data_IF_084802998861
#
_entry.id   IF_084802998861
#
_cell.length_a   1.000
_cell.length_b   1.000
_cell.length_c   1.000
_cell.angle_alpha   90.00
_cell.angle_beta   90.00
_cell.angle_gamma   90.00
#
_symmetry.space_group_name_H-M   'P 1'
#
loop_
_entity.id
_entity.type
_entity.pdbx_description
1 polymer ?
#
# COMPACT_ATOMS: atom_id res chain seq x y z
N UNK A 1 15.30 19.03 -10.31
CA UNK A 1 13.96 19.01 -9.09
C UNK A 1 12.75 17.89 -9.68
N UNK A 2 12.71 16.94 -9.03
CA UNK A 2 11.84 16.19 -9.91
C UNK A 2 10.06 16.20 -9.49
N UNK A 3 9.51 16.25 -10.59
CA UNK A 3 7.94 16.13 -10.16
C UNK A 3 7.42 14.57 -10.00
N UNK A 4 6.94 15.04 -8.95
CA UNK A 4 6.04 14.01 -8.67
C UNK A 4 4.62 14.00 -8.51
N UNK A 5 3.65 13.19 -8.90
CA UNK A 5 2.19 13.22 -9.19
C UNK A 5 2.02 11.70 -7.87
N UNK A 6 1.09 12.10 -7.05
CA UNK A 6 0.47 11.49 -5.71
C UNK A 6 -1.25 11.34 -5.75
N UNK A 7 -1.33 10.22 -6.14
CA UNK A 7 -2.40 10.01 -6.32
C UNK A 7 -2.99 9.38 -5.02
N UNK A 8 -4.56 9.61 -4.48
CA UNK A 8 -4.93 9.28 -3.26
C UNK A 8 -4.16 9.95 -2.26
N UNK A 9 -4.15 11.27 -2.12
CA UNK A 9 -3.10 11.99 -1.57
C UNK A 9 -3.65 12.11 -0.19
N UNK A 10 -5.00 11.97 0.10
CA UNK A 10 -5.84 12.10 1.00
C UNK A 10 -5.88 11.01 2.26
N UNK A 11 -5.28 9.92 1.66
CA UNK A 11 -5.29 8.54 2.06
C UNK A 11 -4.08 8.44 3.14
N UNK A 12 -4.02 7.24 3.88
CA UNK A 12 -3.09 7.05 5.05
C UNK A 12 -1.73 7.14 4.59
N UNK A 13 -1.03 6.40 3.24
CA UNK A 13 -0.47 6.66 3.04
C UNK A 13 -0.18 7.52 2.63
N UNK A 14 -0.52 8.48 1.55
CA UNK A 14 -0.75 9.63 1.08
C UNK A 14 -0.05 10.82 1.87
N UNK A 15 -0.64 10.97 2.88
CA UNK A 15 -0.29 12.04 4.11
C UNK A 15 0.81 11.45 4.57
N UNK A 16 1.43 10.52 4.87
CA UNK A 16 2.87 10.46 5.02
C UNK A 16 3.62 10.10 3.93
N UNK A 17 3.64 10.09 2.97
CA UNK A 17 4.34 10.20 1.75
C UNK A 17 4.58 11.88 1.08
N UNK A 18 3.50 12.72 1.67
CA UNK A 18 3.67 14.10 1.27
C UNK A 18 4.24 14.63 2.48
N UNK A 19 4.10 14.02 3.82
CA UNK A 19 5.08 14.90 4.79
C UNK A 19 6.78 14.47 4.21
N UNK A 20 7.28 13.18 3.73
CA UNK A 20 8.03 12.51 3.33
C UNK A 20 8.91 13.32 2.23
N UNK A 21 8.22 14.02 1.28
CA UNK A 21 8.64 14.58 0.31
C UNK A 21 8.98 16.09 0.83
N UNK A 22 8.49 16.30 1.89
CA UNK A 22 8.50 17.82 2.46
C UNK A 22 9.88 17.99 3.51
N UNK A 23 10.09 16.82 4.15
CA UNK A 23 11.67 16.75 4.67
C UNK A 23 12.29 16.52 3.91
N UNK A 24 12.57 15.78 2.55
CA UNK A 24 13.68 15.21 2.01
C UNK A 24 13.61 16.57 0.91
N UNK A 25 12.89 17.43 0.66
CA UNK A 25 13.32 18.23 -0.34
C UNK A 25 13.27 18.22 -1.78
N UNK A 26 13.74 18.75 -2.86
CA UNK A 26 13.97 18.97 -4.37
C UNK A 26 13.11 18.46 -5.25
N UNK A 27 11.63 17.66 -4.28
CA UNK A 27 10.45 17.11 -5.50
C UNK A 27 9.80 18.95 -5.43
N UNK A 28 8.99 18.62 -6.82
CA UNK A 28 7.67 19.18 -6.83
C UNK A 28 6.53 18.66 -7.05
N UNK A 29 5.33 18.72 -6.00
CA UNK A 29 4.85 18.11 -5.81
C UNK A 29 3.48 17.87 -5.96
N UNK A 30 2.85 17.16 -7.24
CA UNK A 30 1.23 17.60 -7.50
C UNK A 30 0.56 16.55 -6.66
N UNK A 31 -0.37 16.70 -5.77
CA UNK A 31 -1.08 16.21 -4.71
C UNK A 31 -2.47 15.98 -5.23
N UNK A 32 -3.25 14.42 -5.49
CA UNK A 32 -4.67 14.28 -6.07
C UNK A 32 -4.99 13.45 -5.50
N UNK A 33 -6.70 13.75 -5.43
CA UNK A 33 -7.52 13.48 -4.50
C UNK A 33 -8.76 12.97 -4.74
N UNK A 34 -9.81 12.59 -4.75
CA UNK A 34 -11.33 12.83 -5.22
C UNK A 34 -12.36 13.66 -4.52
N UNK A 35 -11.48 13.50 -2.87
CA UNK A 35 -11.74 14.80 -2.07
C UNK A 35 -11.27 15.97 -1.96
N UNK A 36 -11.55 17.28 -1.63
CA UNK A 36 -10.69 18.28 -1.03
C UNK A 36 -9.57 17.58 -0.24
N UNK A 37 -8.45 17.90 -0.33
CA UNK A 37 -7.59 17.57 0.91
C UNK A 37 -8.20 18.83 1.97
N UNK A 38 -7.46 18.74 3.14
CA UNK A 38 -7.75 19.26 3.65
C UNK A 38 -6.05 20.22 4.07
N UNK A 39 -6.25 21.48 4.37
CA UNK A 39 -5.37 22.54 4.55
C UNK A 39 -4.11 22.49 4.53
N UNK A 40 -3.65 21.18 5.43
CA UNK A 40 -2.58 21.10 6.35
C UNK A 40 -2.18 19.76 5.06
N UNK A 41 -2.37 19.24 4.40
CA UNK A 41 -2.20 18.25 3.68
C UNK A 41 -2.08 19.40 1.86
N UNK A 42 -3.09 20.11 1.90
CA UNK A 42 -2.48 21.11 0.86
C UNK A 42 -1.25 21.82 0.92
N UNK A 43 -0.92 22.33 1.95
CA UNK A 43 0.41 23.01 2.14
C UNK A 43 1.46 22.50 1.54
N UNK A 44 1.43 20.52 1.27
CA UNK A 44 2.55 20.17 1.25
C UNK A 44 2.70 19.83 -0.19
N UNK A 45 2.02 20.47 -0.74
CA UNK A 45 1.85 20.20 -2.12
C UNK A 45 2.24 21.16 -2.89
N UNK A 46 3.16 21.56 -4.23
CA UNK A 46 2.85 22.77 -5.40
C UNK A 46 1.71 22.74 -6.07
N UNK A 47 0.94 21.53 -6.33
CA UNK A 47 0.10 21.18 -6.92
C UNK A 47 -0.93 21.05 -6.52
N UNK A 48 -2.03 21.21 -5.98
CA UNK A 48 -3.71 20.43 -5.19
C UNK A 48 -4.67 20.32 -6.49
N UNK A 49 -4.94 18.85 -6.58
CA UNK A 49 -5.93 18.88 -7.77
C UNK A 49 -6.96 18.13 -7.32
N UNK A 50 -8.31 17.88 -7.27
CA UNK A 50 -9.41 17.28 -7.16
C UNK A 50 -9.94 17.01 -8.27
N UNK A 51 -10.04 15.38 -8.41
CA UNK A 51 -10.48 14.66 -9.51
C UNK A 51 -10.34 13.10 -9.43
N UNK A 52 -11.46 12.30 -10.10
CA UNK A 52 -11.33 11.41 -10.34
C UNK A 52 -10.55 10.00 -11.10
N UNK A 53 -9.21 9.20 -10.66
CA UNK A 53 -8.69 8.48 -11.56
C UNK A 53 -9.14 7.77 -12.55
N UNK A 54 -10.30 7.79 -12.39
CA UNK A 54 -11.59 7.06 -13.27
C UNK A 54 -11.58 7.45 -14.45
N UNK A 55 -11.96 9.20 -14.35
CA UNK A 55 -12.34 9.79 -15.31
C UNK A 55 -11.02 10.05 -16.30
N UNK A 56 -11.12 9.77 -17.34
CA UNK A 56 -9.96 9.62 -18.26
C UNK A 56 -9.97 11.36 -18.68
N UNK A 57 -10.89 11.60 -19.26
CA UNK A 57 -10.71 13.34 -19.54
C UNK A 57 -9.97 14.01 -18.59
N UNK A 58 -10.45 14.00 -17.43
CA UNK A 58 -9.52 14.41 -16.15
C UNK A 58 -7.83 14.46 -16.51
N UNK A 59 -7.93 13.09 -16.79
CA UNK A 59 -6.84 12.26 -16.45
C UNK A 59 -5.61 12.99 -17.52
N UNK A 60 -6.62 12.97 -18.63
CA UNK A 60 -5.68 13.52 -20.33
C UNK A 60 -5.13 14.85 -20.16
N UNK A 61 -6.39 15.54 -19.24
CA UNK A 61 -5.96 17.09 -18.87
C UNK A 61 -4.21 17.25 -18.61
N UNK A 62 -4.05 16.20 -17.40
CA UNK A 62 -2.37 16.42 -16.53
C UNK A 62 -1.14 16.09 -17.69
N UNK A 63 -1.83 15.33 -18.91
CA UNK A 63 -0.53 15.65 -20.19
C UNK A 63 0.14 17.42 -19.82
N UNK A 64 -0.29 17.89 -19.33
CA UNK A 64 0.43 19.39 -19.43
C UNK A 64 1.64 19.45 -18.23
N UNK A 65 1.54 18.37 -16.90
CA UNK A 65 2.56 18.68 -16.19
C UNK A 65 3.49 18.05 -16.69
N UNK A 66 5.06 17.94 -16.80
CA UNK A 66 6.09 17.29 -16.57
C UNK A 66 6.44 16.24 -15.69
N UNK A 67 5.45 15.22 -15.37
CA UNK A 67 5.75 14.56 -14.45
C UNK A 67 7.13 13.71 -14.72
N UNK A 68 7.95 13.20 -13.77
CA UNK A 68 8.96 12.16 -13.86
C UNK A 68 8.61 11.08 -12.83
N UNK A 69 7.75 11.31 -12.01
CA UNK A 69 7.34 9.63 -11.11
C UNK A 69 5.56 9.92 -10.73
N UNK A 70 5.16 8.68 -11.09
CA UNK A 70 3.63 8.80 -10.44
C UNK A 70 3.23 8.09 -8.94
N UNK A 71 3.04 7.76 -8.25
CA UNK A 71 2.43 7.75 -6.59
C UNK A 71 1.54 7.36 -6.75
N UNK A 72 0.84 6.00 -7.42
CA UNK A 72 -0.48 5.81 -7.34
C UNK A 72 -1.33 5.01 -6.36
N UNK A 73 -1.74 5.91 -5.11
CA UNK A 73 -2.54 5.67 -4.17
C UNK A 73 -3.64 5.28 -3.59
N UNK A 74 -4.42 6.00 -4.88
CA UNK A 74 -5.82 5.88 -5.10
C UNK A 74 -6.77 4.55 -5.34
N UNK A 75 -7.08 4.00 -4.63
CA UNK A 75 -7.97 2.97 -4.83
C UNK A 75 -9.32 2.74 -3.97
N UNK A 76 -10.13 1.70 -3.85
CA UNK A 76 -11.03 1.53 -3.36
C UNK A 76 -10.40 0.22 -2.58
N UNK A 77 -10.69 -0.10 -1.20
CA UNK A 77 -10.19 -0.86 -0.69
C UNK A 77 -10.96 -2.11 0.03
N UNK A 78 -10.59 -2.94 0.36
CA UNK A 78 -10.73 -4.48 0.31
C UNK A 78 -12.64 -4.80 0.87
N UNK A 79 -13.08 -3.99 2.22
CA UNK A 79 -14.14 -4.14 2.56
C UNK A 79 -15.40 -3.44 1.98
N UNK A 80 -14.94 -2.20 0.82
CA UNK A 80 -15.49 -1.67 -0.11
C UNK A 80 -15.16 -1.79 -1.39
N UNK A 81 -14.17 -2.62 -1.80
CA UNK A 81 -14.51 -3.29 -2.69
C UNK A 81 -15.14 -4.55 -3.23
N UNK A 82 -15.63 -5.24 -2.38
CA UNK A 82 -16.63 -6.34 -1.89
C UNK A 82 -17.96 -6.14 -1.63
N UNK A 83 -18.40 -4.97 -1.41
CA UNK A 83 -19.60 -4.06 -1.57
C UNK A 83 -19.76 -3.43 -2.37
N UNK A 84 -19.07 -3.02 -3.29
CA UNK A 84 -19.34 -2.75 -4.88
C UNK A 84 -18.27 -2.72 -5.54
N UNK A 85 -18.22 -3.87 -6.39
CA UNK A 85 -16.97 -4.41 -6.96
C UNK A 85 -16.82 -3.99 -8.24
N UNK A 86 -18.11 -3.50 -9.06
CA UNK A 86 -17.88 -2.41 -10.37
C UNK A 86 -17.49 -1.49 -10.09
N UNK A 87 -17.65 -0.18 -9.36
CA UNK A 87 -16.71 0.80 -8.62
C UNK A 87 -15.63 0.29 -8.19
N UNK A 88 -15.03 -0.81 -7.72
CA UNK A 88 -13.86 -0.88 -7.36
C UNK A 88 -13.03 -0.97 -8.70
N UNK A 89 -13.56 -2.22 -9.67
CA UNK A 89 -12.72 -2.31 -10.61
C UNK A 89 -12.91 -1.07 -11.80
N UNK A 90 -13.85 -0.19 -11.92
CA UNK A 90 -13.34 1.16 -12.66
C UNK A 90 -12.39 2.33 -11.92
N UNK A 91 -12.65 2.14 -10.42
CA UNK A 91 -11.09 2.93 -9.84
C UNK A 91 -9.56 2.20 -9.96
N UNK A 92 -9.98 0.94 -9.60
CA UNK A 92 -8.60 0.54 -9.62
C UNK A 92 -8.08 0.26 -10.56
N UNK A 93 -8.70 -0.43 -11.93
CA UNK A 93 -8.28 -1.02 -12.70
C UNK A 93 -8.25 -0.13 -13.68
N UNK A 94 -9.29 0.78 -14.24
CA UNK A 94 -9.38 1.40 -15.50
C UNK A 94 -8.73 3.06 -14.67
N UNK A 95 -9.00 3.50 -13.69
CA UNK A 95 -7.80 3.99 -13.05
C UNK A 95 -6.47 3.78 -13.12
N UNK A 96 -5.58 2.93 -13.30
CA UNK A 96 -4.75 2.59 -12.87
C UNK A 96 -4.11 3.14 -14.75
N UNK A 97 -5.23 2.05 -15.70
CA UNK A 97 -4.98 2.19 -17.10
C UNK A 97 -4.74 3.96 -17.90
N UNK A 98 -6.08 4.93 -17.24
CA UNK A 98 -6.13 5.94 -17.50
C UNK A 98 -4.64 6.60 -16.69
N UNK A 99 -3.69 6.68 -16.17
CA UNK A 99 -2.23 7.01 -15.54
C UNK A 99 -1.29 6.50 -16.16
N UNK A 100 -1.17 4.98 -16.20
CA UNK A 100 -0.25 4.42 -17.47
C UNK A 100 -0.12 4.65 -18.56
N UNK A 101 -1.69 5.53 -19.62
CA UNK A 101 -1.66 5.80 -20.28
C UNK A 101 -1.39 7.21 -20.31
N UNK A 102 -1.51 8.13 -19.67
CA UNK A 102 -1.03 9.42 -18.90
C UNK A 102 0.51 9.63 -18.87
N UNK A 103 0.87 9.09 -18.81
CA UNK A 103 2.63 8.04 -18.12
C UNK A 103 3.54 8.19 -19.41
N UNK A 104 2.72 7.48 -20.18
CA UNK A 104 3.15 7.39 -21.24
C UNK A 104 3.25 8.32 -22.61
N UNK A 105 2.05 8.98 -22.33
CA UNK A 105 1.90 10.47 -23.23
C UNK A 105 3.01 11.26 -22.89
N UNK A 106 3.17 11.82 -21.64
CA UNK A 106 3.83 12.17 -20.84
C UNK A 106 5.41 11.67 -21.24
N UNK A 107 5.72 10.71 -21.14
CA UNK A 107 7.05 10.51 -21.75
C UNK A 107 7.58 10.16 -23.11
N UNK A 108 6.89 9.97 -23.73
CA UNK A 108 6.45 10.23 -25.37
C UNK A 108 7.24 12.14 -26.03
N UNK A 109 6.30 12.50 -25.19
CA UNK A 109 6.60 14.26 -25.31
C UNK A 109 8.07 14.52 -25.06
N UNK A 110 7.92 13.86 -23.70
CA UNK A 110 9.84 14.17 -23.15
C UNK A 110 10.65 13.89 -23.65
N UNK A 111 10.66 12.68 -24.42
CA UNK A 111 11.30 11.79 -24.83
C UNK A 111 12.20 11.16 -23.03
N UNK A 112 11.55 10.55 -22.32
CA UNK A 112 12.25 10.47 -20.93
C UNK A 112 11.21 9.47 -20.65
N UNK A 113 11.40 8.49 -20.03
CA UNK A 113 10.75 6.79 -18.73
C UNK A 113 10.05 7.85 -17.46
N UNK A 114 8.82 7.66 -17.47
CA UNK A 114 8.00 8.18 -16.65
C UNK A 114 8.08 7.18 -15.41
N UNK A 115 8.42 7.01 -14.51
CA UNK A 115 8.22 5.87 -13.15
C UNK A 115 7.04 5.83 -12.53
N UNK A 116 6.70 4.70 -12.40
CA UNK A 116 5.29 4.41 -11.57
C UNK A 116 5.26 3.61 -10.88
N UNK A 117 4.97 3.82 -9.18
CA UNK A 117 5.09 3.10 -8.38
C UNK A 117 3.96 2.94 -7.91
N UNK A 118 3.76 1.44 -7.70
CA UNK A 118 2.28 1.04 -7.73
C UNK A 118 2.28 0.30 -6.74
N UNK A 119 1.36 0.80 -5.28
CA UNK A 119 1.21 -0.13 -4.14
C UNK A 119 0.28 -1.44 -4.47
N UNK A 120 0.76 -2.29 -4.27
CA UNK A 120 0.22 -3.48 -4.47
C UNK A 120 0.01 -4.14 -3.10
N UNK A 121 -0.48 -5.26 -2.64
CA UNK A 121 -1.09 -5.90 -1.32
C UNK A 121 -0.80 -7.35 -1.54
N UNK A 122 -0.63 -8.00 -0.04
CA UNK A 122 -0.85 -9.41 0.69
C UNK A 122 -2.23 -9.74 -0.02
N UNK A 123 -3.38 -9.29 -0.27
CA UNK A 123 -4.36 -9.65 -0.79
C UNK A 123 -4.45 -10.03 -2.01
N UNK A 124 -3.14 -10.14 -2.86
CA UNK A 124 -2.94 -10.98 -3.98
C UNK A 124 -3.39 -12.45 -3.60
N UNK A 125 -2.77 -12.84 -2.76
CA UNK A 125 -2.46 -14.37 -2.02
C UNK A 125 -4.14 -14.55 -1.75
N UNK A 126 -4.00 -16.26 -2.33
CA UNK A 126 -5.31 -16.79 -2.22
C UNK A 126 -4.62 -18.28 -1.55
N UNK A 127 -4.68 -18.80 -0.75
CA UNK A 127 -4.02 -20.04 0.25
C UNK A 127 -5.01 -20.74 0.36
N UNK A 128 -6.08 -21.86 -0.06
CA UNK A 128 -7.48 -22.33 0.48
C UNK A 128 -7.29 -23.30 1.30
N UNK A 129 -6.44 -23.34 2.55
CA UNK A 129 -6.75 -23.80 3.37
C UNK A 129 -5.75 -23.56 4.60
N UNK A 130 -6.12 -23.31 6.09
CA UNK A 130 -5.00 -23.21 7.30
C UNK A 130 -4.05 -23.73 7.27
N UNK A 131 -4.23 -25.26 6.51
CA UNK A 131 -2.78 -26.40 6.76
C UNK A 131 -2.30 -25.70 5.70
N UNK A 132 -2.78 -25.67 4.23
CA UNK A 132 -1.63 -25.31 3.84
C UNK A 132 -0.90 -23.79 3.69
N UNK A 133 -1.88 -22.85 4.94
CA UNK A 133 -1.39 -21.81 5.10
C UNK A 133 -0.03 -21.74 6.01
N UNK A 134 -0.01 -22.43 6.72
CA UNK A 134 0.98 -22.99 8.27
C UNK A 134 2.17 -23.88 7.18
N UNK A 135 1.78 -24.49 6.36
CA UNK A 135 2.99 -25.53 5.26
C UNK A 135 3.86 -24.31 4.25
N UNK A 136 2.79 -23.18 4.22
CA UNK A 136 3.74 -22.52 2.84
C UNK A 136 5.01 -21.55 3.33
N UNK A 137 5.05 -21.73 4.80
CA UNK A 137 6.42 -20.58 5.08
C UNK A 137 6.09 -19.04 4.47
N UNK A 138 7.28 -18.58 4.16
CA UNK A 138 7.56 -17.39 3.54
C UNK A 138 7.37 -17.41 2.29
N UNK A 139 5.75 -16.72 1.65
CA UNK A 139 5.40 -16.91 0.10
C UNK A 139 6.20 -16.07 -0.91
N UNK A 140 6.83 -17.01 -1.90
CA UNK A 140 7.43 -15.86 -2.74
C UNK A 140 6.32 -15.09 -4.18
N UNK A 141 7.11 -14.53 -4.88
CA UNK A 141 5.85 -13.13 -5.66
C UNK A 141 5.24 -13.77 -6.77
N UNK A 142 5.76 -15.02 -6.83
CA UNK A 142 5.08 -15.94 -8.02
C UNK A 142 4.22 -17.28 -7.20
N UNK A 143 3.67 -17.44 -6.06
CA UNK A 143 3.19 -17.97 -5.63
C UNK A 143 1.73 -17.66 -5.16
N UNK A 144 0.93 -18.95 -4.88
CA UNK A 144 -0.95 -18.51 -4.64
C UNK A 144 -1.21 -17.36 -5.43
N UNK A 145 -1.24 -17.10 -6.51
CA UNK A 145 -1.62 -15.63 -6.80
C UNK A 145 -3.47 -16.08 -7.43
N UNK A 146 -3.90 -16.43 -6.82
CA UNK A 146 -5.26 -16.75 -6.74
C UNK A 146 -5.99 -15.93 -5.88
N UNK A 147 -6.13 -14.57 -5.92
CA UNK A 147 -7.29 -13.83 -4.86
C UNK A 147 -8.64 -14.36 -4.42
N UNK A 148 -9.15 -14.32 -3.20
CA UNK A 148 -10.27 -14.17 -3.46
C UNK A 148 -11.08 -13.42 -2.96
N UNK A 149 -10.14 -12.30 -3.01
CA UNK A 149 -11.47 -10.69 -2.93
C UNK A 149 -11.34 -9.59 -4.32
N UNK A 150 -12.33 -8.76 -4.14
CA UNK A 150 -12.72 -8.22 -5.50
C UNK A 150 -11.08 -6.91 -5.23
N UNK A 151 -10.69 -6.68 -4.39
CA UNK A 151 -9.32 -5.62 -4.56
C UNK A 151 -8.26 -6.38 -4.54
N UNK A 152 -7.95 -7.72 -4.09
CA UNK A 152 -6.72 -8.54 -4.46
C UNK A 152 -6.89 -9.24 -5.85
N UNK A 153 -7.94 -9.05 -6.52
CA UNK A 153 -8.21 -9.50 -8.40
C UNK A 153 -7.64 -8.42 -8.91
N UNK A 154 -8.50 -7.29 -8.42
CA UNK A 154 -7.87 -5.56 -8.97
C UNK A 154 -6.36 -5.25 -9.17
N UNK A 155 -5.58 -5.76 -7.92
CA UNK A 155 -4.18 -5.62 -7.73
C UNK A 155 -3.37 -6.59 -8.32
N UNK A 156 -3.74 -7.69 -8.36
CA UNK A 156 -2.68 -8.80 -9.68
C UNK A 156 -3.28 -8.49 -10.99
N UNK A 157 -4.23 -8.31 -11.68
CA UNK A 157 -4.71 -7.61 -12.66
C UNK A 157 -3.35 -6.40 -12.78
N UNK A 158 -3.63 -5.03 -12.01
CA UNK A 158 -2.84 -3.83 -12.22
C UNK A 158 -1.60 -4.45 -12.03
N UNK A 159 -0.85 -5.05 -11.55
CA UNK A 159 0.30 -5.93 -12.00
C UNK A 159 0.90 -6.35 -12.84
N UNK A 160 0.06 -6.86 -13.57
CA UNK A 160 0.54 -7.88 -14.72
C UNK A 160 -0.10 -6.60 -15.86
N UNK A 161 -0.88 -5.88 -15.88
CA UNK A 161 -0.95 -4.27 -16.45
C UNK A 161 0.45 -3.94 -16.35
N UNK A 162 0.85 -3.28 -15.49
CA UNK A 162 1.72 -2.57 -15.04
C UNK A 162 3.40 -2.79 -16.14
N UNK A 163 3.34 -4.74 -15.39
CA UNK A 163 4.50 -5.04 -16.00
C UNK A 163 4.28 -5.20 -17.46
N UNK A 164 2.94 -5.42 -17.97
CA UNK A 164 3.22 -5.60 -19.38
C UNK A 164 3.40 -3.90 -20.11
N UNK A 165 2.43 -2.59 -19.74
CA UNK A 165 2.70 -1.49 -20.04
C UNK A 165 4.28 -1.29 -20.01
N UNK A 166 5.10 -1.69 -19.26
CA UNK A 166 6.69 -1.53 -19.27
C UNK A 166 7.21 -2.03 -19.80
N UNK A 167 7.32 -3.33 -20.18
CA UNK A 167 8.23 -4.18 -20.91
C UNK A 167 7.91 -4.81 -22.23
N UNK A 168 6.41 -4.47 -22.61
CA UNK A 168 5.97 -5.24 -23.57
C UNK A 168 4.92 -4.52 -25.06
N UNK A 169 4.39 -3.41 -24.06
CA UNK A 169 3.57 -2.64 -24.68
C UNK A 169 4.04 -1.88 -25.82
N UNK A 170 3.17 -1.45 -27.31
CA UNK A 170 3.83 -1.06 -28.51
C UNK A 170 4.56 -1.73 -29.51
N UNK A 171 4.62 -3.11 -28.97
CA UNK A 171 5.12 -3.98 -30.25
C UNK A 171 4.45 -4.11 -31.63
N UNK A 172 3.40 -3.43 -31.91
CA UNK A 172 2.59 -3.12 -33.07
C UNK A 172 2.90 -1.61 -33.14
N UNK A 173 2.99 -0.99 -32.75
CA UNK A 173 2.90 0.50 -32.45
C UNK A 173 4.14 0.85 -33.40
N UNK A 174 4.10 2.54 -34.27
CA UNK A 174 5.27 3.33 -34.64
C UNK A 174 6.45 3.52 -34.04
N UNK A 175 6.19 3.50 -32.49
CA UNK A 175 6.90 3.74 -31.51
C UNK A 175 7.75 2.34 -30.84
N UNK A 176 7.19 1.36 -31.38
CA UNK A 176 8.25 0.23 -31.34
C UNK A 176 9.22 -0.01 -30.48
N UNK A 177 9.75 -0.43 -29.21
CA UNK A 177 11.11 -0.64 -28.78
C UNK A 177 11.00 0.84 -27.90
N UNK A 178 10.31 1.52 -27.80
CA UNK A 178 10.37 3.09 -26.98
C UNK A 178 10.14 2.85 -25.86
N UNK A 179 10.81 2.68 -25.05
CA UNK A 179 10.36 2.42 -23.09
C UNK A 179 10.13 4.02 -22.68
N UNK A 180 8.92 4.12 -22.05
CA UNK A 180 8.43 4.78 -21.75
C UNK A 180 8.02 4.86 -20.48
N UNK A 181 7.17 3.44 -19.81
CA UNK A 181 7.35 3.20 -18.48
C UNK A 181 7.89 3.00 -17.66
N UNK A 182 8.35 2.98 -16.74
CA UNK A 182 9.38 2.34 -15.47
C UNK A 182 8.40 2.02 -14.40
N UNK A 183 7.31 0.76 -14.61
CA UNK A 183 6.55 -0.04 -13.57
C UNK A 183 7.31 -0.64 -12.01
N UNK A 184 6.82 -0.20 -11.04
CA UNK A 184 7.90 -0.74 -9.94
C UNK A 184 6.16 -0.80 -8.99
N UNK A 185 6.40 -2.20 -8.49
CA UNK A 185 5.34 -2.00 -7.23
C UNK A 185 5.74 -3.03 -6.01
N UNK A 186 5.22 -2.67 -5.03
CA UNK A 186 5.83 -3.29 -3.59
C UNK A 186 4.24 -4.12 -3.12
N UNK A 187 4.64 -5.46 -2.77
CA UNK A 187 3.08 -5.68 -1.73
C UNK A 187 3.23 -5.56 -0.42
N UNK A 188 2.14 -4.69 0.00
CA UNK A 188 2.51 -4.15 1.30
C UNK A 188 1.49 -5.37 2.15
N UNK A 189 2.03 -5.78 3.51
CA UNK A 189 1.41 -6.26 4.77
C UNK A 189 0.47 -5.32 4.77
N UNK A 190 0.10 -5.62 6.23
CA UNK A 190 -1.00 -4.49 6.78
C UNK A 190 -0.21 -3.81 7.94
N UNK A 191 -0.51 -2.50 6.89
CA UNK A 191 0.14 -1.56 7.44
C UNK A 191 -0.59 -0.99 8.44
N UNK A 192 -0.07 -0.51 9.25
CA UNK A 192 -0.34 0.25 11.08
C UNK A 192 0.40 2.00 11.13
N UNK A 193 -0.74 2.51 10.64
CA UNK A 193 -0.72 3.57 11.08
C UNK A 193 -0.78 4.54 12.53
N UNK A 194 0.15 4.98 13.06
CA UNK A 194 0.08 5.86 14.55
C UNK A 194 -0.26 7.13 14.18
N UNK A 195 -0.77 7.96 12.80
CA UNK A 195 -1.54 9.03 13.55
C UNK A 195 -2.67 9.20 12.24
N UNK A 196 -3.17 7.79 11.95
CA UNK A 196 -4.98 7.70 11.52
C UNK A 196 -5.40 6.67 11.96
N UNK A 197 -6.54 6.96 12.34
CA UNK A 197 -7.51 6.28 12.77
C UNK A 197 -8.02 4.91 12.00
N UNK A 198 -8.28 3.60 12.51
CA UNK A 198 -8.55 2.49 11.65
C UNK A 198 -9.64 2.77 11.04
N UNK A 199 -9.65 2.29 9.74
CA UNK A 199 -11.59 2.52 9.11
C UNK A 199 -12.43 1.26 8.87
N UNK A 200 -11.88 0.16 9.57
CA UNK A 200 -12.60 -1.05 9.08
C UNK A 200 -12.01 -1.82 8.38
N UNK A 201 -10.70 -2.08 8.07
CA UNK A 201 -10.13 -2.79 6.86
C UNK A 201 -9.84 -3.89 7.65
N UNK A 202 -9.42 -4.96 6.58
CA UNK A 202 -9.75 -6.61 7.04
C UNK A 202 -8.67 -6.78 7.83
N UNK A 203 -7.62 -6.54 7.98
CA UNK A 203 -6.12 -6.34 8.64
C UNK A 203 -6.47 -5.47 9.99
N UNK A 204 -7.59 -4.18 10.38
CA UNK A 204 -7.71 -3.64 11.26
C UNK A 204 -7.40 -3.85 12.27
N UNK A 205 -7.73 -5.56 12.64
CA UNK A 205 -7.69 -5.84 14.07
C UNK A 205 -6.22 -5.28 14.85
N UNK A 206 -5.19 -5.20 14.32
CA UNK A 206 -4.02 -4.58 15.17
C UNK A 206 -4.38 -3.05 15.70
N UNK A 207 -4.06 -2.48 14.40
CA UNK A 207 -4.50 -0.75 14.82
C UNK A 207 -5.69 -0.54 16.26
N UNK A 208 -6.79 -1.33 15.40
CA UNK A 208 -8.29 -1.15 16.40
C UNK A 208 -7.78 -2.09 17.66
N UNK A 209 -7.38 -2.90 18.32
CA UNK A 209 -6.70 -3.23 19.30
C UNK A 209 -6.13 -2.23 20.07
N UNK A 210 -4.73 -1.24 19.72
CA UNK A 210 -3.74 -0.53 19.92
C UNK A 210 -4.43 0.74 20.56
N UNK A 211 -5.38 1.58 19.95
CA UNK A 211 -6.69 2.48 19.53
C UNK A 211 -7.54 1.60 21.07
N UNK A 212 -8.32 1.18 20.99
CA UNK A 212 -9.31 0.63 21.98
C UNK A 212 -8.44 1.03 23.48
N UNK A 213 -7.28 -0.12 23.59
CA UNK A 213 -6.45 0.28 24.81
C UNK A 213 -5.91 1.41 25.44
N UNK A 214 -5.69 2.47 24.50
CA UNK A 214 -4.93 3.67 24.79
C UNK A 214 -6.68 4.46 25.43
N UNK A 215 -7.61 4.26 24.64
CA UNK A 215 -8.70 5.35 25.07
C UNK A 215 -9.26 4.10 26.60
N UNK A 216 -8.91 3.17 26.75
CA UNK A 216 -9.34 2.49 28.38
C UNK A 216 -10.73 1.77 27.87
N UNK A 217 -11.34 1.66 26.51
CA UNK A 217 -12.06 0.98 25.86
C UNK A 217 -12.20 -1.11 26.06
N UNK A 218 -13.14 -1.51 25.82
CA UNK A 218 -13.03 -2.86 26.08
C UNK A 218 -13.25 -3.35 24.51
N UNK A 219 -12.23 -3.86 23.86
CA UNK A 219 -12.19 -4.45 22.13
C UNK A 219 -12.23 -6.11 22.28
N UNK A 220 -13.12 -6.77 21.30
CA UNK A 220 -13.56 -7.57 20.29
C UNK A 220 -12.98 -8.31 19.44
N UNK A 221 -11.53 -8.60 19.42
CA UNK A 221 -11.01 -8.96 18.43
C UNK A 221 -11.19 -9.66 17.47
N UNK A 222 -11.71 -9.01 16.31
CA UNK A 222 -12.52 -9.85 15.21
C UNK A 222 -12.27 -11.04 14.18
N UNK A 223 -10.63 -11.58 14.42
CA UNK A 223 -10.35 -12.51 13.90
C UNK A 223 -9.75 -13.82 15.62
N UNK A 224 -9.49 -14.84 15.37
CA UNK A 224 -8.88 -15.79 16.14
C UNK A 224 -7.97 -15.24 16.69
N UNK A 225 -7.01 -15.81 17.91
CA UNK A 225 -5.65 -15.86 18.58
C UNK A 225 -4.54 -16.04 17.70
N UNK A 226 -4.70 -17.27 17.20
CA UNK A 226 -3.49 -17.83 16.07
C UNK A 226 -3.52 -17.16 14.93
N UNK A 227 -4.44 -15.89 14.29
CA UNK A 227 -4.38 -15.38 13.16
C UNK A 227 -3.05 -14.91 12.59
N UNK A 228 -2.50 -15.08 11.80
CA UNK A 228 -0.76 -14.74 11.59
C UNK A 228 -1.32 -13.95 10.17
N UNK A 229 -0.42 -12.56 10.48
CA UNK A 229 -0.55 -12.17 8.78
C UNK A 229 0.87 -11.35 8.41
N UNK A 230 1.38 -11.01 7.85
CA UNK A 230 2.75 -10.10 7.81
C UNK A 230 2.17 -8.62 8.14
N UNK A 231 2.87 -7.70 9.16
CA UNK A 231 2.57 -6.14 9.66
C UNK A 231 3.84 -5.52 9.23
N UNK A 232 3.49 -3.88 9.16
CA UNK A 232 4.55 -3.19 8.96
C UNK A 232 3.93 -2.01 9.61
N UNK A 233 5.32 -0.78 10.02
CA UNK A 233 4.49 -0.09 10.44
C UNK A 233 4.81 1.32 9.16
N UNK A 234 3.76 2.41 9.02
CA UNK A 234 3.99 3.19 8.15
C UNK A 234 5.19 3.88 7.30
N UNK A 235 5.64 3.96 8.59
CA UNK A 235 7.68 4.95 8.01
C UNK A 235 8.07 3.71 7.15
N UNK A 236 8.14 2.94 7.44
CA UNK A 236 8.52 1.65 7.22
C UNK A 236 7.94 1.12 5.14
N UNK A 237 6.77 1.39 5.38
CA UNK A 237 5.94 1.58 4.20
C UNK A 237 6.29 2.53 3.03
N UNK A 238 6.59 4.01 3.69
CA UNK A 238 6.75 5.01 2.96
C UNK A 238 7.96 4.71 2.46
N UNK A 239 9.35 4.53 3.47
CA UNK A 239 10.57 4.43 2.53
C UNK A 239 10.43 3.25 1.88
N UNK A 240 9.59 2.02 1.77
CA UNK A 240 9.72 1.72 0.87
C UNK A 240 9.41 1.77 -0.55
N UNK A 241 8.36 2.90 -0.22
CA UNK A 241 8.14 2.86 -2.03
C UNK A 241 9.29 4.43 -2.58
N UNK A 242 9.38 4.82 -1.55
CA UNK A 242 11.02 5.81 -1.81
C UNK A 242 11.91 4.88 -1.77
N UNK A 243 12.41 3.96 -1.75
CA UNK A 243 13.63 3.13 -1.53
C UNK A 243 13.84 2.86 -2.88
N UNK A 244 12.59 2.12 -3.34
CA UNK A 244 12.30 1.39 -4.86
C UNK A 244 12.33 2.41 -6.12
N UNK A 245 12.02 3.79 -5.32
CA UNK A 245 11.73 4.50 -6.83
C UNK A 245 13.10 5.18 -6.81
N UNK A 246 13.83 5.16 -6.05
CA UNK A 246 15.51 5.72 -5.95
C UNK A 246 16.49 4.36 -6.78
N UNK A 247 16.02 3.11 -6.71
CA UNK A 247 16.41 2.01 -7.11
C UNK A 247 17.38 2.10 -8.02
N UNK A 248 18.45 2.12 -8.86
CA UNK A 248 18.61 2.32 -10.57
C UNK A 248 17.98 0.73 -11.05
N UNK A 249 17.46 1.21 -12.39
CA UNK A 249 16.22 0.10 -12.83
C UNK A 249 17.17 -1.05 -13.36
N UNK A 250 18.41 -1.01 -13.99
CA UNK A 250 19.13 -2.13 -13.95
C UNK A 250 19.52 -3.47 -13.00
N UNK A 251 19.29 -2.90 -11.87
CA UNK A 251 19.42 -3.75 -10.22
C UNK A 251 18.18 -4.37 -10.17
N UNK A 252 17.13 -4.17 -11.26
CA UNK A 252 15.49 -4.62 -10.46
C UNK A 252 15.53 -5.96 -11.19
N UNK A 253 15.24 -6.73 -10.71
CA UNK A 253 15.48 -8.36 -11.37
C UNK A 253 13.85 -8.89 -12.20
N UNK A 254 12.79 -8.18 -10.94
CA UNK A 254 11.82 -8.24 -11.42
C UNK A 254 10.71 -6.54 -11.46
N UNK A 255 9.09 -6.82 -11.86
CA UNK A 255 8.30 -5.30 -11.48
C UNK A 255 8.02 -5.64 -10.15
N UNK A 256 7.38 -6.56 -9.40
CA UNK A 256 6.48 -6.31 -8.48
C UNK A 256 7.85 -7.08 -7.00
N UNK A 257 7.53 -6.69 -5.98
CA UNK A 257 7.93 -7.28 -4.64
C UNK A 257 7.30 -7.30 -3.70
N UNK A 258 7.59 -8.53 -2.81
CA UNK A 258 7.52 -8.38 -1.41
C UNK A 258 8.30 -7.86 -0.96
N UNK A 259 7.69 -7.19 0.27
CA UNK A 259 8.41 -6.65 1.41
C UNK A 259 7.46 -6.96 2.71
N UNK A 260 8.83 -7.40 3.93
CA UNK A 260 8.56 -7.56 4.90
C UNK A 260 8.66 -6.89 6.30
N UNK A 261 8.04 -7.14 7.54
CA UNK A 261 8.96 -6.41 8.73
C UNK A 261 8.78 -7.40 9.85
N UNK A 262 7.59 -7.50 9.83
CA UNK A 262 7.05 -8.55 10.61
C UNK A 262 5.59 -9.06 10.58
N UNK A 263 5.63 -10.43 11.30
CA UNK A 263 4.66 -11.51 11.05
C UNK A 263 4.12 -12.26 12.37
N UNK A 264 3.21 -11.41 13.11
CA UNK A 264 3.18 -11.54 14.59
C UNK A 264 1.50 -12.66 14.42
N UNK A 265 0.88 -13.75 15.68
CA UNK A 265 -0.50 -13.14 15.81
C UNK A 265 -1.10 -12.13 16.27
N UNK A 266 -2.45 -12.26 16.61
CA UNK A 266 -3.42 -11.69 17.51
C UNK A 266 -2.90 -11.61 18.58
N UNK A 267 -2.93 -12.66 18.99
CA UNK A 267 -2.14 -12.83 20.72
C UNK A 267 -0.65 -12.48 21.25
N UNK A 268 0.16 -12.34 20.20
CA UNK A 268 1.44 -12.02 20.12
C UNK A 268 1.31 -9.88 19.93
N UNK A 269 0.01 -9.48 19.23
CA UNK A 269 -0.19 -8.08 18.92
C UNK A 269 -1.08 -7.94 20.53
N UNK A 270 -1.78 -8.85 21.08
CA UNK A 270 -2.58 -8.22 22.24
C UNK A 270 -1.20 -8.61 23.49
N UNK A 271 -0.23 -9.22 23.63
CA UNK A 271 0.92 -9.01 24.79
C UNK A 271 1.53 -7.98 24.50
N UNK A 272 1.68 -7.47 23.38
CA UNK A 272 2.45 -5.77 23.41
C UNK A 272 1.51 -4.93 23.84
N UNK A 273 0.27 -5.17 23.43
CA UNK A 273 -0.40 -4.17 23.79
C UNK A 273 -0.76 -4.24 25.24
N UNK A 274 -1.14 -5.34 25.66
CA UNK A 274 -1.26 -5.64 27.26
C UNK A 274 -0.10 -5.24 28.07
N UNK A 275 1.59 -5.29 27.43
CA UNK A 275 2.25 -4.59 27.94
C UNK A 275 2.84 -3.35 28.46
N UNK A 276 1.88 -2.69 27.38
CA UNK A 276 2.11 -0.94 27.39
C UNK A 276 0.76 -0.69 28.18
N UNK A 277 -0.69 -1.25 28.17
CA UNK A 277 -1.83 -1.24 28.75
C UNK A 277 -2.15 -2.33 29.27
N UNK A 278 -1.90 -2.34 30.75
CA UNK A 278 -2.01 -3.24 31.82
C UNK A 278 -3.41 -3.75 32.02
N UNK A 279 -4.79 -2.91 31.95
CA UNK A 279 -5.59 -2.76 32.36
C UNK A 279 -6.28 -2.88 30.72
N UNK A 280 -6.01 -3.38 29.71
CA UNK A 280 -6.77 -3.56 28.81
C UNK A 280 -7.55 -4.26 28.59
N UNK A 281 -8.93 -4.28 28.15
CA UNK A 281 -9.90 -5.38 28.39
C UNK A 281 -9.41 -6.01 27.19
N UNK A 282 -9.09 -7.07 26.68
CA UNK A 282 -8.74 -7.48 25.18
C UNK A 282 -9.80 -8.72 25.04
N UNK A 283 -10.63 -9.34 24.09
CA UNK A 283 -11.18 -10.94 23.93
C UNK A 283 -11.56 -10.66 22.58
N UNK A 284 -11.66 -12.39 22.15
CA UNK A 284 -11.83 -12.40 20.71
C UNK A 284 -13.03 -12.89 20.57
N UNK A 285 -13.83 -12.41 19.90
CA UNK A 285 -15.24 -12.59 18.97
C UNK A 285 -15.17 -12.37 17.35
N UNK A 286 -13.95 -13.90 16.61
CA UNK A 286 -14.17 -14.29 15.62
C UNK A 286 -15.25 -14.00 14.20
N UNK A 287 -15.38 -12.64 13.37
CA UNK A 287 -16.38 -12.72 12.65
C UNK A 287 -16.53 -13.16 11.72
N UNK A 288 -17.54 -14.22 11.24
CA UNK A 288 -16.72 -15.45 10.15
C UNK A 288 -16.43 -14.84 8.74
N UNK A 289 -17.23 -13.72 8.12
CA UNK A 289 -16.48 -13.73 6.78
C UNK A 289 -15.09 -12.57 7.28
N UNK A 290 -14.98 -11.55 7.78
CA UNK A 290 -13.57 -11.29 7.93
C UNK A 290 -12.47 -11.85 8.05
N UNK A 291 -12.60 -13.09 8.87
CA UNK A 291 -11.92 -14.21 9.34
C UNK A 291 -11.54 -14.82 8.74
N UNK A 292 -12.75 -15.73 7.62
CA UNK A 292 -12.94 -16.07 5.91
C UNK A 292 -11.75 -15.91 5.30
N UNK A 293 -11.77 -14.34 5.29
CA UNK A 293 -10.59 -13.42 3.89
C UNK A 293 -9.34 -13.63 4.55
N UNK A 294 -8.98 -13.23 5.89
CA UNK A 294 -7.90 -13.11 6.38
C UNK A 294 -6.90 -14.75 6.50
N UNK A 295 -8.03 -15.85 6.66
CA UNK A 295 -7.29 -16.90 6.83
C UNK A 295 -6.77 -17.45 4.68
N UNK A 296 -7.26 -16.44 4.33
CA UNK A 296 -6.47 -17.03 2.67
C UNK A 296 -5.33 -16.11 2.50
N UNK A 297 -5.24 -15.14 3.30
CA UNK A 297 -4.04 -14.49 3.12
C UNK A 297 -2.53 -15.49 3.32
N UNK A 298 -1.32 -15.03 2.97
CA UNK A 298 -0.23 -15.27 3.69
C UNK A 298 0.17 -15.34 5.16
N UNK A 299 1.00 -16.15 5.80
CA UNK A 299 1.12 -16.06 7.22
C UNK A 299 2.35 -15.08 7.30
N UNK A 300 3.18 -15.08 6.17
CA UNK A 300 4.58 -14.68 6.09
C UNK A 300 4.93 -14.10 4.57
N UNK A 301 5.75 -13.29 4.24
CA UNK A 301 6.31 -13.01 2.77
C UNK A 301 7.70 -13.22 2.70
N UNK A 302 8.42 -14.06 1.92
CA UNK A 302 9.74 -13.63 1.46
C UNK A 302 10.02 -12.69 0.74
N UNK A 303 10.96 -11.76 1.15
CA UNK A 303 11.46 -10.50 0.70
C UNK A 303 12.54 -10.50 0.34
N UNK A 304 13.49 -11.19 0.26
CA UNK A 304 14.77 -11.88 -0.30
C UNK A 304 15.24 -11.03 -1.88
N UNK A 305 14.23 -11.23 -2.96
CA UNK A 305 14.35 -10.03 -3.97
C UNK A 305 14.55 -8.73 -3.43
N UNK A 306 13.46 -8.55 -2.90
CA UNK A 306 13.74 -6.45 -2.29
C UNK A 306 15.10 -6.07 -1.63
N UNK A 307 15.34 -7.13 -0.94
CA UNK A 307 16.83 -6.73 -0.27
C UNK A 307 18.17 -7.27 -1.04
N UNK A 308 18.00 -7.91 -1.99
CA UNK A 308 18.73 -8.44 -3.01
C UNK A 308 19.27 -6.92 -4.06
N UNK A 309 18.16 -6.60 -4.79
CA UNK A 309 17.95 -5.62 -5.56
C UNK A 309 18.11 -4.42 -5.15
N UNK A 310 17.36 -4.53 -4.39
CA UNK A 310 17.32 -2.79 -3.66
C UNK A 310 17.95 -2.44 -2.34
N UNK A 311 17.91 -3.12 -1.28
CA UNK A 311 18.42 -3.16 -0.23
C UNK A 311 17.52 -2.65 0.47
N UNK A 312 16.48 -3.54 0.48
CA UNK A 312 15.45 -3.23 1.29
C UNK A 312 15.56 -3.87 2.76
N UNK A 313 14.85 -2.85 3.87
CA UNK A 313 15.30 -3.41 5.05
C UNK A 313 14.17 -2.63 5.80
N UNK A 314 13.49 -3.46 6.84
CA UNK A 314 12.32 -2.19 7.63
C UNK A 314 13.70 -2.11 8.50
N UNK A 315 12.99 -0.40 9.18
CA UNK A 315 13.41 0.29 10.58
C UNK A 315 12.90 -0.42 11.81
N UNK A 316 11.51 -0.64 11.43
CA UNK A 316 11.17 -1.51 12.69
C UNK A 316 10.81 -2.62 12.66
N UNK A 317 11.49 -3.19 13.52
CA UNK A 317 10.93 -5.03 14.03
C UNK A 317 9.69 -4.50 14.73
N UNK A 318 9.29 -5.78 14.93
CA UNK A 318 7.75 -5.72 16.35
C UNK A 318 7.70 -4.99 17.45
N UNK A 319 9.20 -5.03 18.05
CA UNK A 319 9.34 -4.62 19.42
C UNK A 319 9.72 -2.89 19.31
N UNK A 320 10.65 -2.28 18.45
CA UNK A 320 10.66 -1.12 17.83
C UNK A 320 9.31 -0.69 17.33
N UNK A 321 8.52 -1.44 16.39
CA UNK A 321 7.21 -0.71 15.84
C UNK A 321 6.35 -0.84 17.22
N UNK A 322 6.10 -1.22 18.13
CA UNK A 322 5.20 -1.05 19.14
C UNK A 322 5.67 -0.03 20.33
N UNK A 323 6.89 0.07 20.45
CA UNK A 323 7.57 0.46 21.82
C UNK A 323 7.86 2.12 21.62
N UNK A 324 8.65 2.33 19.89
CA UNK A 324 8.60 3.40 19.77
C UNK A 324 8.01 4.33 19.12
N UNK A 325 7.15 3.71 18.09
CA UNK A 325 6.24 4.23 16.89
C UNK A 325 4.64 4.11 17.50
N UNK A 326 3.96 3.02 17.58
CA UNK A 326 2.37 3.23 17.85
C UNK A 326 2.02 3.50 18.87
N UNK A 327 2.61 2.79 20.24
CA UNK A 327 1.97 3.10 21.60
C UNK A 327 2.47 4.23 21.87
N UNK A 328 3.51 4.60 21.82
CA UNK A 328 3.83 5.93 22.34
C UNK A 328 2.77 7.12 21.71
N UNK A 329 2.92 7.39 20.24
CA UNK A 329 2.01 8.15 18.81
C UNK A 329 0.14 8.33 19.54
N UNK A 330 0.03 6.75 19.76
CA UNK A 330 -1.53 6.24 19.63
C UNK A 330 -1.61 7.61 21.00
N UNK A 331 -0.81 6.83 22.13
CA UNK A 331 -0.88 6.83 23.46
C UNK A 331 -1.10 8.37 23.65
N UNK A 332 -0.57 9.32 23.12
CA UNK A 332 -0.30 10.38 23.24
C UNK A 332 -1.39 11.37 22.36
N UNK A 333 -2.41 10.82 21.96
CA UNK A 333 -3.86 11.03 21.15
C UNK A 333 -5.29 11.40 22.19
N UNK A 334 -4.87 10.33 23.36
CA UNK A 334 -5.56 9.77 24.28
C UNK A 334 -5.58 10.14 25.85
N UNK A 335 -4.21 11.09 25.53
CA UNK A 335 -3.61 11.02 27.28
C UNK A 335 -4.18 12.65 27.39
N UNK A 336 -5.47 13.40 27.31
CA UNK A 336 -5.64 14.75 27.44
C UNK A 336 -6.50 14.46 29.07
#
# INVERSE_FOLDING_TARGET
MTTVLVTGAGGEIGHSLLTAFQERGGYRVIAMDLRELDAHLASMADVVLQGDVADAEFINGLDQYDIDEVYHLAALLSTSAEKKPDVAHNVNVNGTMNLLMMSRRIALRRGSVVKFLFPSTIAVYGIRSIEAKNASGKVLEDQFLTPTTMYGVNKVYCEQLGGYMSDHFGQLTDDSGTKTIDFRAVRFPGLISATTVPSGGTSDYAPEMIHAAAKGEPYACFVRPDTRIPFMAMPDGVKALLDLAAAPAQDLTRRVYNIGAFAPSAAEIEQHVKAAFPDAQISYAPHPKRQAIVDTWCADVNDEAARNDWGWSPEYDMDRAFNEYLIPTIGSVYER
#
